data_IF_871679726858
#
_entry.id   IF_871679726858
#
_cell.length_a   1.000
_cell.length_b   1.000
_cell.length_c   1.000
_cell.angle_alpha   90.00
_cell.angle_beta   90.00
_cell.angle_gamma   90.00
#
_symmetry.space_group_name_H-M   'P 1'
#
loop_
_entity.id
_entity.type
_entity.pdbx_description
1 polymer ?
#
# COMPACT_ATOMS: atom_id res chain seq x y z
N UNK A 1 10.46 26.15 -62.82
CA UNK A 1 11.01 24.93 -62.38
C UNK A 1 11.39 24.79 -60.34
N UNK A 2 11.95 25.82 -59.87
CA UNK A 2 12.20 26.13 -58.72
C UNK A 2 11.16 26.09 -57.98
N UNK A 3 9.82 26.83 -57.96
CA UNK A 3 8.51 26.69 -56.94
C UNK A 3 8.01 25.51 -56.79
N UNK A 4 7.97 24.47 -57.68
CA UNK A 4 7.49 23.50 -57.14
C UNK A 4 7.91 22.77 -56.39
N UNK A 5 9.57 22.38 -56.63
CA UNK A 5 10.78 22.11 -55.37
C UNK A 5 10.38 21.99 -53.83
N UNK A 6 9.91 23.52 -54.09
CA UNK A 6 10.06 23.85 -52.65
C UNK A 6 8.42 23.58 -51.94
N UNK A 7 7.78 23.63 -52.84
CA UNK A 7 6.31 22.85 -52.27
C UNK A 7 6.41 21.19 -51.71
N UNK A 8 7.42 20.63 -52.73
CA UNK A 8 7.44 19.46 -52.92
C UNK A 8 8.26 19.23 -51.70
N UNK A 9 9.51 20.00 -50.93
CA UNK A 9 10.06 19.82 -49.89
C UNK A 9 9.43 20.57 -48.71
N UNK A 10 8.11 20.99 -48.47
CA UNK A 10 7.60 21.75 -48.20
C UNK A 10 7.06 20.23 -46.93
N UNK A 11 5.90 19.78 -48.28
CA UNK A 11 4.95 18.07 -47.99
C UNK A 11 5.71 17.66 -46.98
N UNK A 12 7.15 17.40 -47.56
CA UNK A 12 8.15 16.34 -46.77
C UNK A 12 8.26 16.25 -45.83
N UNK A 13 8.50 17.58 -45.14
CA UNK A 13 8.82 17.98 -43.88
C UNK A 13 7.07 17.45 -42.78
N UNK A 14 6.01 17.62 -43.65
CA UNK A 14 5.19 17.81 -42.86
C UNK A 14 4.44 16.24 -42.40
N UNK A 15 5.15 15.08 -43.30
CA UNK A 15 4.95 13.59 -42.91
C UNK A 15 5.89 12.89 -42.24
N UNK A 16 7.17 13.68 -41.90
CA UNK A 16 7.94 13.25 -40.99
C UNK A 16 8.28 13.55 -39.39
N UNK A 17 7.05 14.54 -39.44
CA UNK A 17 6.33 14.52 -38.07
C UNK A 17 5.69 13.99 -37.36
N UNK A 18 4.59 12.83 -38.28
CA UNK A 18 4.05 11.92 -38.06
C UNK A 18 3.98 10.85 -37.14
N UNK A 19 5.66 10.19 -36.96
CA UNK A 19 5.66 9.07 -36.31
C UNK A 19 5.55 9.80 -34.41
N UNK A 20 3.60 9.31 -34.38
CA UNK A 20 3.62 8.81 -32.96
C UNK A 20 4.39 7.56 -32.48
N UNK A 21 5.78 7.99 -31.43
CA UNK A 21 6.11 6.45 -30.67
C UNK A 21 4.69 6.37 -29.86
N UNK A 22 4.21 5.50 -30.64
CA UNK A 22 3.65 4.51 -29.49
C UNK A 22 4.64 3.90 -28.89
N UNK A 23 4.97 4.35 -27.38
CA UNK A 23 5.38 3.91 -26.48
C UNK A 23 5.06 2.47 -25.84
N UNK A 24 5.28 1.66 -26.83
CA UNK A 24 5.07 0.12 -26.58
C UNK A 24 5.50 -0.40 -25.16
N UNK A 25 5.98 0.31 -23.94
CA UNK A 25 6.35 -0.67 -22.65
C UNK A 25 5.10 -1.25 -22.93
N UNK A 26 5.27 -2.21 -23.60
CA UNK A 26 4.56 -3.53 -22.68
C UNK A 26 5.02 -3.86 -21.58
N UNK A 27 4.74 -2.64 -20.28
CA UNK A 27 5.13 -3.78 -19.09
C UNK A 27 3.96 -4.82 -19.02
N UNK A 28 4.67 -5.63 -18.62
CA UNK A 28 4.61 -7.16 -18.47
C UNK A 28 3.07 -7.00 -17.59
N UNK A 29 1.91 -6.64 -17.79
CA UNK A 29 0.50 -6.37 -17.18
C UNK A 29 0.49 -7.61 -16.00
N UNK A 30 0.88 -7.50 -14.42
CA UNK A 30 0.93 -8.18 -13.13
C UNK A 30 -0.63 -8.59 -13.38
N UNK A 31 -0.63 -9.86 -13.29
CA UNK A 31 -1.81 -10.78 -13.09
C UNK A 31 -2.40 -9.68 -12.08
N UNK A 32 -2.25 -9.11 -11.03
CA UNK A 32 -2.86 -8.20 -9.78
C UNK A 32 -3.42 -7.13 -10.21
N UNK A 33 -2.60 -6.58 -11.75
CA UNK A 33 -3.28 -4.86 -12.31
C UNK A 33 -5.04 -4.54 -11.98
N UNK A 34 -5.32 -5.10 -12.91
CA UNK A 34 -6.58 -5.57 -13.38
C UNK A 34 -7.36 -5.33 -12.03
N UNK A 35 -7.24 -6.48 -10.86
CA UNK A 35 -8.05 -6.49 -9.89
C UNK A 35 -7.79 -5.25 -9.00
N UNK A 36 -6.10 -4.94 -8.72
CA UNK A 36 -5.92 -3.76 -8.15
C UNK A 36 -6.62 -1.94 -8.69
N UNK A 37 -6.64 -1.89 -9.98
CA UNK A 37 -7.25 -0.69 -11.01
C UNK A 37 -9.08 -0.53 -10.71
N UNK A 38 -9.55 -2.57 -10.78
CA UNK A 38 -10.85 -2.10 -10.41
C UNK A 38 -11.61 -2.10 -9.08
N UNK A 39 -10.59 -2.17 -7.83
CA UNK A 39 -10.80 -1.58 -6.80
C UNK A 39 -10.77 -0.40 -6.54
N UNK A 40 -9.35 0.35 -7.31
CA UNK A 40 -9.06 2.01 -7.41
C UNK A 40 -10.29 2.47 -8.16
N UNK A 41 -11.03 1.80 -9.21
CA UNK A 41 -11.92 2.74 -10.03
C UNK A 41 -13.39 2.80 -8.85
N UNK A 42 -13.33 2.04 -8.06
CA UNK A 42 -14.68 2.07 -6.95
C UNK A 42 -14.18 3.31 -6.09
N UNK A 43 -13.18 3.69 -5.81
CA UNK A 43 -12.91 4.25 -4.55
C UNK A 43 -12.94 5.76 -4.95
N UNK A 44 -13.53 6.47 -3.81
CA UNK A 44 -13.32 8.15 -3.84
C UNK A 44 -12.06 8.33 -3.31
N UNK A 45 -11.85 10.15 -3.77
CA UNK A 45 -10.33 10.48 -3.42
C UNK A 45 -9.71 10.30 -1.86
N UNK A 46 -11.17 10.66 -1.21
CA UNK A 46 -10.76 10.48 0.31
C UNK A 46 -10.23 8.96 0.76
N UNK A 47 -10.90 8.13 0.22
CA UNK A 47 -10.65 6.62 0.48
C UNK A 47 -9.45 6.66 -0.25
N UNK A 48 -8.93 6.55 -1.30
CA UNK A 48 -7.56 6.77 -1.77
C UNK A 48 -6.14 7.33 -1.03
N UNK A 49 -6.88 8.57 -0.11
CA UNK A 49 -5.35 9.50 0.75
C UNK A 49 -5.52 8.04 1.93
N UNK A 50 -6.85 7.45 2.01
CA UNK A 50 -7.06 6.66 3.57
C UNK A 50 -5.98 5.88 3.21
N UNK A 51 -5.59 4.92 2.25
CA UNK A 51 -4.82 4.28 1.90
C UNK A 51 -3.75 4.06 2.17
N UNK A 52 -3.28 5.66 1.99
CA UNK A 52 -1.73 6.30 2.19
C UNK A 52 -1.65 6.73 3.77
N UNK A 53 -2.93 6.16 4.92
CA UNK A 53 -2.01 6.49 6.43
C UNK A 53 -2.53 5.36 6.85
N UNK A 54 -1.47 5.50 7.60
CA UNK A 54 -1.35 4.67 8.86
C UNK A 54 -1.27 5.14 10.29
N UNK A 55 -2.03 4.70 11.10
CA UNK A 55 -2.01 5.11 12.63
C UNK A 55 -1.07 3.96 13.73
N UNK A 56 -0.70 4.28 14.35
CA UNK A 56 -0.34 3.32 15.93
C UNK A 56 -1.53 3.03 16.41
N UNK A 57 -1.63 1.54 17.12
CA UNK A 57 -2.50 1.54 17.96
C UNK A 57 -2.92 2.30 18.93
N UNK A 58 -4.18 2.65 18.89
CA UNK A 58 -4.75 4.44 19.48
C UNK A 58 -5.43 3.70 21.01
N UNK A 59 -6.31 2.46 20.71
CA UNK A 59 -7.15 2.25 21.85
C UNK A 59 -7.38 0.22 22.13
N UNK A 60 -7.73 0.13 22.99
CA UNK A 60 -8.46 -1.51 23.29
C UNK A 60 -9.05 -1.72 22.44
N UNK A 61 -9.08 -2.35 21.36
CA UNK A 61 -9.99 -3.28 19.96
C UNK A 61 -11.12 -3.65 20.79
N UNK A 62 -10.52 -4.12 21.84
CA UNK A 62 -12.02 -5.33 22.47
C UNK A 62 -12.86 -4.81 23.61
N UNK A 63 -12.63 -2.96 23.68
CA UNK A 63 -13.07 -2.35 24.65
C UNK A 63 -13.91 -2.08 24.01
N UNK A 64 -14.39 -0.84 25.17
CA UNK A 64 -15.95 0.11 24.38
C UNK A 64 -15.41 0.74 23.69
N UNK A 65 -15.73 1.48 22.38
CA UNK A 65 -15.50 2.29 21.80
C UNK A 65 -15.16 3.44 22.33
N UNK A 66 -14.07 3.99 21.81
CA UNK A 66 -13.61 5.81 22.19
C UNK A 66 -14.79 6.62 22.24
N UNK A 67 -15.37 7.38 23.20
CA UNK A 67 -16.19 8.40 22.67
C UNK A 67 -15.82 9.91 22.69
N UNK A 68 -14.65 10.25 23.32
CA UNK A 68 -14.29 11.53 22.89
C UNK A 68 -13.05 11.72 22.01
N UNK A 69 -11.99 12.26 21.88
CA UNK A 69 -10.43 13.07 21.62
C UNK A 69 -10.23 12.76 20.39
N UNK A 70 -8.51 11.98 20.37
CA UNK A 70 -8.34 11.47 18.75
C UNK A 70 -8.21 10.27 19.02
N UNK A 71 -8.87 9.53 19.76
CA UNK A 71 -8.99 8.37 19.67
C UNK A 71 -10.55 7.54 18.76
N UNK A 72 -11.66 8.38 19.05
CA UNK A 72 -12.39 8.75 18.86
C UNK A 72 -12.48 9.33 17.37
N UNK A 73 -11.82 10.42 17.26
CA UNK A 73 -11.75 10.63 15.78
C UNK A 73 -10.54 9.17 14.91
N UNK A 74 -10.11 8.83 15.40
CA UNK A 74 -9.44 7.84 14.70
C UNK A 74 -10.08 6.44 14.32
N UNK A 75 -11.02 6.29 15.87
CA UNK A 75 -12.15 5.45 14.93
C UNK A 75 -13.07 5.54 14.18
N UNK A 76 -13.53 6.63 13.75
CA UNK A 76 -14.07 7.07 13.17
C UNK A 76 -13.88 7.33 12.05
N UNK A 77 -12.21 7.54 11.56
CA UNK A 77 -11.90 7.57 10.30
C UNK A 77 -11.26 6.09 9.60
N UNK A 78 -11.74 5.12 10.93
CA UNK A 78 -11.14 3.47 10.37
C UNK A 78 -12.63 3.20 9.62
N UNK A 79 -13.52 3.13 11.09
CA UNK A 79 -15.20 2.90 9.92
C UNK A 79 -15.36 3.71 8.86
N UNK A 80 -14.62 4.92 8.62
CA UNK A 80 -15.49 5.48 6.95
C UNK A 80 -14.23 4.94 5.94
N UNK A 81 -12.79 3.45 5.75
CA UNK A 81 -12.12 3.36 5.12
C UNK A 81 -11.08 4.48 5.02
N UNK A 82 -10.50 5.07 6.23
CA UNK A 82 -9.21 6.04 5.59
C UNK A 82 -8.61 5.81 6.52
N UNK A 83 -7.94 4.47 6.17
CA UNK A 83 -6.73 4.11 7.22
C UNK A 83 -6.48 2.71 6.11
N UNK A 84 -5.24 2.55 5.53
CA UNK A 84 -5.00 1.40 4.87
C UNK A 84 -4.20 0.48 6.01
N UNK A 85 -3.57 1.10 7.36
CA UNK A 85 -2.33 -0.10 8.10
C UNK A 85 -2.52 0.80 9.06
N UNK A 86 -2.17 -0.42 9.99
CA UNK A 86 -2.09 0.32 11.68
C UNK A 86 -0.72 -0.64 12.20
N UNK A 87 -0.17 0.03 13.12
CA UNK A 87 1.13 -0.86 13.24
C UNK A 87 0.83 -0.49 15.17
N UNK A 88 1.58 -1.59 15.52
CA UNK A 88 1.29 -1.70 17.21
C UNK A 88 0.27 -2.43 18.08
N UNK A 89 -0.76 -2.85 16.68
CA UNK A 89 -1.86 -3.36 17.64
C UNK A 89 -1.79 -4.64 18.21
N UNK A 90 -1.61 -4.84 19.31
CA UNK A 90 -0.64 -6.28 19.66
C UNK A 90 -2.27 -6.96 20.59
N UNK A 91 -1.57 -8.32 20.17
CA UNK A 91 -2.54 -9.42 20.16
C UNK A 91 -4.08 -9.58 19.11
N UNK A 92 -4.16 -11.22 18.78
CA UNK A 92 -4.75 -11.58 17.33
C UNK A 92 -6.09 -11.28 17.96
N UNK A 93 -6.64 -11.05 19.19
CA UNK A 93 -8.34 -10.82 19.39
C UNK A 93 -8.24 -9.14 19.03
N UNK A 94 -7.20 -8.42 19.35
CA UNK A 94 -7.63 -7.29 19.44
C UNK A 94 -7.48 -6.81 17.23
N UNK A 95 -6.27 -7.17 17.15
CA UNK A 95 -6.25 -7.72 15.73
C UNK A 95 -7.39 -7.86 14.36
N UNK A 96 -7.83 -9.03 15.12
CA UNK A 96 -9.15 -9.58 14.41
C UNK A 96 -10.41 -8.63 14.76
N UNK A 97 -10.59 -7.71 16.20
CA UNK A 97 -11.49 -6.64 15.71
C UNK A 97 -11.12 -5.70 15.05
N UNK A 98 -9.85 -5.16 15.03
CA UNK A 98 -9.64 -4.02 13.82
C UNK A 98 -10.13 -4.57 12.40
N UNK A 99 -10.03 -5.32 12.04
CA UNK A 99 -10.31 -6.12 11.03
C UNK A 99 -10.84 -6.36 10.66
N UNK A 100 -11.66 -6.76 11.48
CA UNK A 100 -13.29 -6.51 11.21
C UNK A 100 -14.34 -5.69 11.09
N UNK A 101 -13.50 -4.81 11.72
CA UNK A 101 -14.42 -2.99 11.53
C UNK A 101 -14.28 -3.03 9.97
N UNK A 102 -13.01 -3.22 9.31
CA UNK A 102 -12.02 -2.50 8.44
C UNK A 102 -13.05 -3.52 7.18
N UNK A 103 -13.47 -4.92 6.91
CA UNK A 103 -13.73 -5.75 6.42
C UNK A 103 -15.42 -5.69 6.53
N UNK A 104 -15.90 -5.45 7.69
CA UNK A 104 -17.44 -5.82 7.74
C UNK A 104 -17.89 -4.24 7.52
N UNK A 105 -17.52 -2.93 8.17
CA UNK A 105 -18.16 -1.63 8.52
C UNK A 105 -17.94 -0.65 7.41
N UNK A 106 -16.78 -0.83 6.82
CA UNK A 106 -16.50 0.28 5.87
C UNK A 106 -17.36 -0.15 4.16
N UNK A 107 -17.24 0.66 3.40
CA UNK A 107 -17.80 0.71 2.20
C UNK A 107 -17.61 0.17 1.33
N UNK A 108 -16.12 -0.49 1.23
CA UNK A 108 -15.50 -1.27 0.02
C UNK A 108 -14.90 -2.49 0.77
N UNK A 109 -15.16 -2.86 2.14
CA UNK A 109 -14.05 -3.76 2.96
C UNK A 109 -12.67 -4.26 2.87
N UNK A 110 -12.10 -2.89 2.39
CA UNK A 110 -10.51 -2.97 2.27
C UNK A 110 -10.11 -3.39 3.80
N UNK A 111 -9.17 -4.97 3.60
CA UNK A 111 -8.56 -5.04 4.71
C UNK A 111 -7.41 -4.16 5.09
N UNK A 112 -6.89 -3.88 6.35
CA UNK A 112 -5.91 -3.53 6.94
C UNK A 112 -4.58 -4.08 6.91
N UNK A 113 -3.38 -3.56 6.36
CA UNK A 113 -2.29 -3.86 6.61
C UNK A 113 -1.50 -3.50 8.34
N UNK A 114 -1.49 -4.92 8.86
CA UNK A 114 -0.93 -4.72 10.13
C UNK A 114 0.87 -4.91 10.88
N UNK A 115 1.03 -3.84 11.08
CA UNK A 115 2.89 -3.81 11.00
C UNK A 115 3.05 -3.72 12.76
N UNK A 116 4.25 -4.49 12.87
CA UNK A 116 5.52 -4.23 13.99
C UNK A 116 6.73 -4.15 13.52
N UNK A 117 7.48 -3.66 14.77
CA UNK A 117 8.99 -3.80 14.73
C UNK A 117 9.24 -5.10 15.25
N UNK A 118 9.26 -6.13 14.65
CA UNK A 118 9.95 -7.48 15.11
C UNK A 118 11.08 -7.59 14.33
N UNK A 119 11.95 -7.04 15.26
CA UNK A 119 13.34 -6.92 15.16
C UNK A 119 14.27 -7.94 15.02
N UNK A 120 14.34 -8.75 15.95
CA UNK A 120 14.97 -9.93 16.64
C UNK A 120 13.97 -11.23 17.18
N UNK A 121 13.25 -11.65 17.42
CA UNK A 121 11.91 -12.42 17.37
C UNK A 121 10.89 -11.73 17.56
N UNK A 122 9.71 -12.32 18.43
CA UNK A 122 8.42 -12.05 18.54
C UNK A 122 8.33 -11.77 20.13
N UNK A 123 8.07 -12.94 20.72
CA UNK A 123 8.50 -13.35 22.23
C UNK A 123 9.45 -14.18 22.52
N UNK A 124 9.65 -15.17 21.39
CA UNK A 124 10.84 -15.71 21.55
C UNK A 124 11.67 -14.36 21.12
N UNK A 125 13.29 -14.12 21.32
CA UNK A 125 13.78 -13.00 21.21
C UNK A 125 15.16 -13.75 21.32
N UNK A 126 15.54 -13.39 20.22
CA UNK A 126 16.78 -14.18 19.63
C UNK A 126 18.22 -12.96 20.05
N UNK A 127 19.34 -13.05 20.24
CA UNK A 127 20.27 -12.18 20.07
C UNK A 127 19.98 -10.98 19.12
N UNK A 128 20.30 -9.79 19.72
CA UNK A 128 20.24 -8.33 19.13
C UNK A 128 20.94 -8.60 17.49
N UNK A 129 20.44 -8.28 16.57
CA UNK A 129 20.94 -7.84 14.96
C UNK A 129 22.63 -8.21 14.93
N UNK A 130 22.89 -6.98 15.72
CA UNK A 130 24.76 -7.21 15.76
C UNK A 130 25.17 -8.04 15.89
N UNK A 131 24.64 -8.79 17.12
CA UNK A 131 25.63 -10.26 17.63
C UNK A 131 24.61 -11.34 16.99
N UNK A 132 23.64 -11.69 16.52
CA UNK A 132 22.83 -12.26 15.08
C UNK A 132 24.53 -12.27 13.82
N UNK A 133 24.40 -11.04 13.54
CA UNK A 133 25.61 -11.40 12.28
C UNK A 133 27.14 -11.83 12.80
N UNK A 134 27.68 -11.66 14.22
CA UNK A 134 28.26 -12.20 14.44
C UNK A 134 28.96 -13.93 14.84
N UNK A 135 27.43 -14.84 14.58
CA UNK A 135 27.12 -16.14 14.62
C UNK A 135 28.10 -16.35 13.34
N UNK A 136 28.28 -15.60 12.52
CA UNK A 136 28.57 -16.02 10.32
C UNK A 136 27.78 -17.47 10.42
N UNK A 137 26.82 -17.29 10.76
CA UNK A 137 25.62 -18.79 10.39
C UNK A 137 24.20 -18.12 10.15
N UNK A 138 23.79 -18.43 8.66
CA UNK A 138 23.06 -18.12 7.56
C UNK A 138 22.04 -18.45 8.05
N UNK A 139 22.30 -20.46 8.28
CA UNK A 139 21.00 -20.80 8.92
C UNK A 139 20.53 -20.39 9.96
N UNK A 140 20.90 -20.21 10.87
CA UNK A 140 20.55 -19.83 12.02
C UNK A 140 19.89 -18.42 12.03
N UNK A 141 20.38 -17.37 11.29
CA UNK A 141 19.87 -15.96 11.31
C UNK A 141 18.24 -16.26 10.34
N UNK A 142 18.21 -17.01 9.37
CA UNK A 142 17.21 -17.76 8.96
C UNK A 142 16.05 -18.13 9.84
N UNK A 143 16.56 -19.35 10.29
CA UNK A 143 15.85 -19.47 11.40
C UNK A 143 15.33 -18.86 12.54
N UNK A 144 16.01 -17.72 12.95
CA UNK A 144 15.82 -16.62 13.60
C UNK A 144 14.70 -15.88 13.24
N UNK A 145 14.26 -15.33 12.05
CA UNK A 145 13.35 -14.51 11.41
C UNK A 145 12.16 -15.53 11.26
N UNK A 146 11.95 -16.67 11.09
CA UNK A 146 11.06 -17.53 10.79
C UNK A 146 9.71 -17.77 11.80
#
# INVERSE_FOLDING_TARGET
MLKNAYILTLISLFFACNTSEKDSSTATISPFDQKVDSVLNLMTLEEKIGQMNQYSGFWDATGPAPKDGSAAKKYEHLKKGWVGSMINVRGVENVKAVQKIAVEETRLGIPLIIGFDVIHGYETISPIPLAESASWDLEAIQKSAS
#
